data_IF_193057068914
#
_entry.id   IF_193057068914
#
_cell.length_a   1.000
_cell.length_b   1.000
_cell.length_c   1.000
_cell.angle_alpha   90.00
_cell.angle_beta   90.00
_cell.angle_gamma   90.00
#
_symmetry.space_group_name_H-M   'P 1'
#
loop_
_entity.id
_entity.type
_entity.pdbx_description
1 polymer ?
#
# COMPACT_ATOMS: atom_id res chain seq x y z
N UNK A 1 -13.97 -9.48 1.83
CA UNK A 1 -12.63 -10.02 2.71
C UNK A 1 -12.00 -8.64 2.46
N UNK A 2 -11.36 -8.30 4.17
CA UNK A 2 -10.67 -6.86 4.04
C UNK A 2 -9.18 -6.62 3.73
N UNK A 3 -9.13 -5.97 2.96
CA UNK A 3 -7.61 -5.57 2.46
C UNK A 3 -6.64 -4.99 3.37
N UNK A 4 -5.26 -5.53 2.92
CA UNK A 4 -4.58 -5.50 4.02
C UNK A 4 -3.42 -4.71 3.66
N UNK A 5 -2.66 -4.15 4.26
CA UNK A 5 -1.28 -3.85 3.68
C UNK A 5 -0.18 -4.74 4.38
N UNK A 6 0.84 -5.25 3.90
CA UNK A 6 1.65 -6.46 4.07
C UNK A 6 3.31 -5.87 3.46
N UNK A 7 3.94 -6.09 4.09
CA UNK A 7 5.51 -5.31 3.56
C UNK A 7 6.72 -6.85 4.09
N UNK A 8 6.94 -7.15 2.75
CA UNK A 8 7.54 -8.23 2.98
C UNK A 8 8.09 -9.11 1.46
N UNK A 9 8.76 -10.37 1.45
CA UNK A 9 8.47 -11.61 0.30
C UNK A 9 6.99 -11.62 0.10
N UNK A 10 7.15 -12.42 -1.22
CA UNK A 10 6.31 -13.43 -1.64
C UNK A 10 5.65 -14.34 -1.04
N UNK A 11 6.55 -15.53 -0.59
CA UNK A 11 6.56 -15.84 0.16
C UNK A 11 6.02 -16.43 1.75
N UNK A 12 6.52 -15.68 2.17
CA UNK A 12 5.71 -14.91 3.36
C UNK A 12 4.20 -14.07 3.29
N UNK A 13 3.71 -13.83 2.29
CA UNK A 13 2.61 -13.14 1.71
C UNK A 13 1.93 -13.78 1.25
N UNK A 14 2.11 -14.77 0.59
CA UNK A 14 0.70 -16.12 -0.11
C UNK A 14 1.35 -17.59 0.18
N UNK A 15 0.37 -18.38 -0.33
CA UNK A 15 0.57 -19.50 -0.15
C UNK A 15 1.68 -19.98 -1.60
N UNK A 16 2.58 -20.99 -1.35
CA UNK A 16 3.92 -21.25 -2.08
C UNK A 16 3.73 -21.02 -3.27
N UNK A 17 2.33 -21.83 -3.70
CA UNK A 17 2.36 -22.27 -5.56
C UNK A 17 2.11 -20.47 -5.96
N UNK A 18 1.53 -19.95 -5.59
CA UNK A 18 1.64 -18.48 -6.19
C UNK A 18 2.12 -17.67 -5.70
N UNK A 19 2.88 -17.95 -4.33
CA UNK A 19 4.24 -16.61 -4.15
C UNK A 19 5.35 -17.39 -5.34
N UNK A 20 5.38 -18.61 -5.58
CA UNK A 20 6.63 -18.68 -6.54
C UNK A 20 6.24 -18.56 -8.05
N UNK A 21 5.27 -18.17 -8.50
CA UNK A 21 4.03 -17.05 -9.96
C UNK A 21 4.41 -15.99 -9.68
N UNK A 22 4.35 -15.48 -8.39
CA UNK A 22 4.67 -13.87 -8.30
C UNK A 22 5.75 -13.24 -8.52
N UNK A 23 6.36 -14.16 -7.60
CA UNK A 23 8.24 -14.13 -7.79
C UNK A 23 8.48 -14.32 -8.80
N UNK A 24 8.07 -15.11 -9.83
CA UNK A 24 8.64 -15.29 -11.13
C UNK A 24 8.26 -14.60 -11.66
N UNK A 25 7.32 -14.12 -11.90
CA UNK A 25 6.62 -12.73 -12.98
C UNK A 25 7.27 -11.54 -12.64
N UNK A 26 7.71 -11.07 -11.63
CA UNK A 26 8.11 -9.83 -11.08
C UNK A 26 10.03 -10.20 -11.38
N UNK A 27 10.23 -11.03 -10.83
CA UNK A 27 11.86 -11.26 -11.69
C UNK A 27 11.63 -11.35 -12.90
N UNK A 28 11.20 -11.75 -13.62
CA UNK A 28 10.63 -11.81 -15.26
C UNK A 28 10.51 -10.17 -15.48
N UNK A 29 9.82 -9.50 -14.94
CA UNK A 29 9.33 -8.26 -15.68
C UNK A 29 10.38 -6.76 -14.99
N UNK A 30 10.98 -7.52 -13.87
CA UNK A 30 11.48 -6.19 -13.28
C UNK A 30 12.71 -7.01 -13.05
N UNK A 31 13.68 -8.02 -13.40
CA UNK A 31 15.15 -8.25 -12.85
C UNK A 31 15.61 -8.06 -11.73
N UNK A 32 14.35 -8.16 -10.75
CA UNK A 32 14.69 -8.24 -9.38
C UNK A 32 15.08 -9.30 -8.74
N UNK A 33 16.71 -9.48 -8.60
CA UNK A 33 16.60 -11.03 -7.68
C UNK A 33 15.82 -10.62 -6.52
N UNK A 34 15.36 -11.24 -6.04
CA UNK A 34 14.71 -12.03 -5.41
C UNK A 34 15.06 -11.12 -3.62
N UNK A 35 15.98 -10.47 -3.18
CA UNK A 35 16.38 -9.98 -2.13
C UNK A 35 15.63 -10.18 -1.06
N UNK A 36 14.69 -9.33 -1.21
CA UNK A 36 13.29 -9.33 -0.81
C UNK A 36 12.70 -10.87 -0.36
N UNK A 37 13.08 -11.69 -0.44
CA UNK A 37 12.41 -13.12 -0.38
C UNK A 37 12.78 -13.40 0.71
N UNK A 38 13.38 -13.30 1.55
CA UNK A 38 14.17 -13.32 2.86
C UNK A 38 13.88 -12.42 4.07
N UNK A 39 12.97 -11.80 3.63
CA UNK A 39 12.36 -10.64 4.35
C UNK A 39 11.01 -11.26 4.68
N UNK A 40 11.07 -11.56 6.52
CA UNK A 40 9.84 -11.77 6.86
C UNK A 40 8.48 -10.78 7.07
N UNK A 41 7.23 -11.21 6.47
CA UNK A 41 6.26 -10.38 5.96
C UNK A 41 6.22 -9.43 7.38
N UNK A 42 5.68 -8.40 7.48
CA UNK A 42 5.02 -7.41 8.72
C UNK A 42 3.78 -7.13 7.99
N UNK A 43 2.01 -6.91 8.63
CA UNK A 43 0.85 -6.82 8.26
C UNK A 43 0.84 -4.83 8.91
N UNK A 44 0.48 -4.33 8.47
CA UNK A 44 -0.01 -3.10 8.89
C UNK A 44 -1.38 -3.05 9.04
N UNK A 45 -2.30 -4.08 9.19
CA UNK A 45 -3.47 -4.28 9.58
C UNK A 45 -4.41 -4.20 8.60
N UNK A 46 -5.94 -3.98 8.42
CA UNK A 46 -7.24 -4.34 7.83
C UNK A 46 -7.65 -3.32 7.77
N UNK A 47 -8.26 -3.00 6.24
CA UNK A 47 -8.74 -1.52 5.87
C UNK A 47 -10.13 -1.60 6.19
N UNK A 48 -10.93 -0.86 6.24
CA UNK A 48 -12.32 -0.83 5.98
C UNK A 48 -12.71 -1.12 4.99
N UNK A 49 -13.90 -1.81 4.70
CA UNK A 49 -14.27 -2.16 3.34
C UNK A 49 -14.53 -0.70 2.01
N UNK A 50 -14.94 0.16 2.61
CA UNK A 50 -14.99 1.19 1.77
C UNK A 50 -13.28 2.39 1.71
N UNK A 51 -12.80 1.95 2.88
CA UNK A 51 -11.92 2.80 3.34
C UNK A 51 -10.49 2.88 2.23
N UNK A 52 -10.48 2.20 1.11
CA UNK A 52 -9.52 1.94 -0.03
C UNK A 52 -9.89 3.07 -1.38
N UNK A 53 -11.02 2.69 -1.29
CA UNK A 53 -11.96 3.96 -2.51
C UNK A 53 -11.92 4.59 -1.90
N UNK A 54 -12.72 5.06 -0.85
CA UNK A 54 -12.52 6.62 0.01
C UNK A 54 -11.15 7.19 -0.06
N UNK A 55 -10.02 6.34 -0.15
CA UNK A 55 -8.49 7.32 0.51
C UNK A 55 -8.72 7.70 -1.54
N UNK A 56 -8.60 6.68 -2.42
CA UNK A 56 -8.34 7.02 -3.62
C UNK A 56 -9.28 8.28 -4.07
N UNK A 57 -10.47 8.14 -4.16
CA UNK A 57 -11.51 9.45 -4.61
C UNK A 57 -11.26 10.86 -3.87
N UNK A 58 -10.68 10.33 -2.40
CA UNK A 58 -10.14 11.73 -1.91
C UNK A 58 -9.23 12.60 -2.26
N UNK A 59 -8.49 11.96 -2.49
CA UNK A 59 -6.86 11.52 -3.01
C UNK A 59 -7.12 12.42 -4.50
N UNK A 60 -7.73 11.95 -5.48
CA UNK A 60 -8.35 12.46 -6.77
C UNK A 60 -8.44 14.15 -6.59
N UNK A 61 -9.85 14.28 -5.88
CA UNK A 61 -10.80 15.08 -5.30
C UNK A 61 -9.57 16.25 -5.08
N UNK A 62 -8.92 16.16 -4.28
CA UNK A 62 -7.39 17.40 -3.72
C UNK A 62 -6.02 17.06 -4.76
N UNK A 63 -6.03 16.37 -4.91
CA UNK A 63 -4.44 16.57 -6.23
C UNK A 63 -4.95 16.39 -7.38
N UNK A 64 -6.10 15.83 -7.96
CA UNK A 64 -6.08 15.49 -9.44
C UNK A 64 -5.51 14.14 -9.82
N UNK A 65 -6.42 13.65 -10.29
CA UNK A 65 -5.89 12.10 -10.97
C UNK A 65 -4.77 11.53 -11.87
N UNK A 66 -3.94 12.96 -11.94
CA UNK A 66 -3.01 12.83 -12.36
C UNK A 66 -2.27 12.97 -11.68
N UNK A 67 -2.13 13.37 -10.53
CA UNK A 67 -0.90 13.23 -9.73
C UNK A 67 -0.66 12.67 -8.14
N UNK A 68 -2.00 11.72 -8.71
CA UNK A 68 -2.15 10.19 -7.72
C UNK A 68 -1.88 8.77 -8.67
N UNK A 69 -1.40 8.83 -9.63
CA UNK A 69 -1.14 7.60 -10.59
C UNK A 69 -0.93 6.41 -10.19
N UNK A 70 0.00 6.32 -8.84
CA UNK A 70 0.45 5.18 -8.18
C UNK A 70 -0.60 4.81 -7.35
N UNK A 71 -1.13 5.90 -6.70
CA UNK A 71 -2.37 4.81 -5.47
C UNK A 71 -3.19 4.93 -6.18
N UNK A 72 -3.84 5.11 -7.96
CA UNK A 72 -4.79 4.57 -8.53
C UNK A 72 -4.66 3.27 -9.06
N UNK A 73 -3.22 2.89 -9.16
CA UNK A 73 -2.61 1.94 -10.15
C UNK A 73 -3.11 0.48 -9.78
N UNK A 74 -3.83 0.09 -8.64
CA UNK A 74 -4.07 -0.98 -7.96
C UNK A 74 -5.53 -0.84 -8.11
N UNK A 75 -6.29 0.01 -8.74
CA UNK A 75 -7.41 0.39 -9.09
C UNK A 75 -8.65 0.00 -7.83
N UNK A 76 -9.81 0.03 -8.00
CA UNK A 76 -10.64 -0.52 -6.96
C UNK A 76 -10.68 -1.35 -5.79
N UNK A 77 -10.06 -2.83 -6.80
CA UNK A 77 -10.05 -3.97 -6.21
C UNK A 77 -8.88 -3.74 -5.56
N UNK A 78 -8.19 -3.16 -5.21
CA UNK A 78 -6.75 -2.73 -4.26
C UNK A 78 -5.93 -4.01 -4.06
N UNK A 79 -6.18 -4.81 -5.36
CA UNK A 79 -5.24 -6.21 -5.13
C UNK A 79 -3.75 -5.41 -6.03
N UNK A 80 -2.86 -5.58 -5.37
CA UNK A 80 -1.55 -5.78 -6.16
C UNK A 80 0.20 -5.52 -5.15
N UNK A 81 0.96 -4.87 -6.11
CA UNK A 81 2.03 -4.80 -5.28
C UNK A 81 2.84 -3.07 -5.67
N UNK A 82 3.08 -2.24 -4.76
CA UNK A 82 3.73 -1.07 -4.61
C UNK A 82 5.48 -1.88 -4.77
N UNK A 83 6.57 -1.99 -5.56
CA UNK A 83 7.77 -2.49 -5.78
C UNK A 83 8.98 -0.93 -5.04
N UNK A 84 9.74 -1.20 -4.56
CA UNK A 84 11.34 -0.42 -4.51
C UNK A 84 11.70 0.44 -5.17
N UNK A 85 11.22 0.48 -6.45
CA UNK A 85 11.84 1.11 -7.40
C UNK A 85 10.92 2.06 -8.01
N UNK A 86 11.57 2.76 -9.14
CA UNK A 86 11.10 3.34 -10.34
C UNK A 86 10.33 3.15 -11.44
N UNK A 87 9.30 1.97 -11.09
CA UNK A 87 8.80 1.40 -11.95
C UNK A 87 7.70 2.21 -12.76
N UNK A 88 7.06 1.96 -13.73
CA UNK A 88 5.82 2.55 -14.47
C UNK A 88 5.03 1.46 -14.31
N UNK A 89 3.49 1.88 -13.72
CA UNK A 89 2.35 1.03 -13.86
C UNK A 89 2.48 0.36 -14.99
N UNK A 90 2.04 -0.94 -13.99
CA UNK A 90 1.92 -2.13 -15.24
C UNK A 90 1.11 -3.29 -14.67
N UNK A 91 0.20 -3.82 -15.18
CA UNK A 91 -0.45 -4.88 -14.73
C UNK A 91 0.03 -6.75 -15.61
N UNK A 92 0.15 -7.40 -14.82
CA UNK A 92 1.30 -8.27 -14.74
C UNK A 92 0.66 -9.95 -15.01
N UNK A 93 -0.25 -10.41 -16.27
CA UNK A 93 -0.99 -11.71 -16.24
C UNK A 93 -0.43 -12.73 -15.39
N UNK A 94 -1.46 -13.18 -14.54
CA UNK A 94 -0.92 -14.05 -13.67
C UNK A 94 -1.96 -15.18 -14.52
N UNK A 95 -1.28 -16.67 -13.97
CA UNK A 95 -1.86 -18.12 -14.44
C UNK A 95 -3.16 -18.52 -13.90
N UNK A 96 -3.76 -18.05 -12.11
CA UNK A 96 -4.90 -17.80 -11.93
C UNK A 96 -5.91 -16.94 -12.30
N UNK A 97 -5.53 -16.41 -13.37
CA UNK A 97 -6.38 -15.47 -13.85
C UNK A 97 -6.88 -13.63 -13.82
N UNK A 98 -6.33 -13.51 -12.55
CA UNK A 98 -6.33 -12.28 -12.42
C UNK A 98 -4.93 -11.91 -12.67
N UNK A 99 -4.88 -10.37 -12.88
CA UNK A 99 -3.65 -9.76 -12.90
C UNK A 99 -3.03 -8.92 -12.01
N UNK A 100 -2.02 -8.99 -11.94
CA UNK A 100 -1.46 -8.54 -10.62
C UNK A 100 -0.34 -7.17 -10.96
N UNK A 101 -1.68 -6.01 -10.32
CA UNK A 101 -0.97 -4.69 -10.96
C UNK A 101 0.25 -4.35 -10.21
N UNK A 102 0.98 -3.62 -10.43
CA UNK A 102 2.14 -3.34 -10.47
C UNK A 102 2.70 -1.63 -10.16
N UNK A 103 3.30 -0.98 -9.19
CA UNK A 103 3.26 0.53 -8.97
C UNK A 103 5.12 0.90 -8.52
N UNK A 104 5.47 2.05 -8.90
CA UNK A 104 6.60 2.64 -7.88
C UNK A 104 6.04 2.84 -6.65
N UNK A 105 6.76 2.55 -5.83
CA UNK A 105 6.62 2.68 -4.33
C UNK A 105 6.88 3.94 -3.97
N UNK A 106 8.41 4.52 -4.42
CA UNK A 106 9.02 6.01 -4.61
C UNK A 106 8.14 6.62 -4.78
N UNK A 107 7.13 6.26 -6.30
CA UNK A 107 6.16 7.31 -6.99
C UNK A 107 5.24 7.69 -5.80
N UNK A 108 4.63 6.25 -5.31
CA UNK A 108 3.55 6.85 -4.19
C UNK A 108 3.62 7.14 -3.05
N UNK A 109 4.89 7.09 -2.48
CA UNK A 109 5.39 8.18 -1.46
C UNK A 109 5.09 9.40 -1.67
N UNK A 110 5.84 9.89 -2.86
CA UNK A 110 5.53 11.80 -3.31
C UNK A 110 4.24 11.81 -3.32
N UNK A 111 3.24 11.06 -3.87
CA UNK A 111 1.83 11.10 -3.65
C UNK A 111 1.60 11.11 -2.14
N UNK A 112 1.99 10.08 -1.48
CA UNK A 112 1.34 10.62 -0.19
C UNK A 112 1.64 11.73 0.55
N UNK A 113 3.24 12.14 0.35
CA UNK A 113 3.53 13.60 0.85
C UNK A 113 2.64 14.74 0.50
N UNK A 114 2.44 14.94 -0.84
CA UNK A 114 1.66 15.91 -1.23
C UNK A 114 0.33 15.98 -0.87
N UNK A 115 -0.35 14.85 -0.83
CA UNK A 115 -1.55 14.28 0.43
C UNK A 115 -1.26 14.84 1.49
N UNK A 116 -0.63 14.38 2.49
CA UNK A 116 -0.10 14.98 3.62
C UNK A 116 -0.17 16.28 3.86
N UNK A 117 0.61 16.98 2.84
CA UNK A 117 0.79 18.36 2.79
C UNK A 117 -0.64 19.20 2.58
N UNK A 118 -1.72 18.60 1.95
CA UNK A 118 -2.84 19.47 2.14
C UNK A 118 -4.00 18.84 2.94
N UNK A 119 -3.48 17.89 3.52
CA UNK A 119 -4.26 17.74 4.75
C UNK A 119 -3.54 17.97 6.50
N UNK A 120 -2.41 18.67 6.23
CA UNK A 120 -1.49 19.22 6.91
C UNK A 120 -1.70 17.62 8.53
N UNK A 121 -1.01 16.66 7.52
CA UNK A 121 -1.05 15.17 8.47
C UNK A 121 0.60 15.18 8.41
N UNK A 122 1.04 14.57 9.49
CA UNK A 122 2.47 14.65 9.90
C UNK A 122 2.48 12.86 8.54
N UNK A 123 3.71 12.84 8.60
CA UNK A 123 4.40 11.28 8.11
C UNK A 123 5.10 10.36 8.78
N UNK A 124 5.53 11.02 9.70
CA UNK A 124 6.49 10.33 10.68
C UNK A 124 5.73 8.98 11.44
N UNK A 125 6.39 8.40 11.73
CA UNK A 125 5.70 6.83 11.96
C UNK A 125 5.46 7.06 13.45
N UNK A 126 5.60 7.95 14.26
CA UNK A 126 5.31 8.29 15.63
C UNK A 126 3.56 9.07 15.45
N UNK A 127 3.45 10.25 14.60
CA UNK A 127 2.84 11.04 14.65
C UNK A 127 1.19 9.71 13.65
N UNK A 128 1.80 8.73 12.72
CA UNK A 128 1.15 8.26 12.16
C UNK A 128 0.27 7.13 12.96
N UNK A 129 1.16 6.52 13.71
CA UNK A 129 0.92 5.63 15.03
C UNK A 129 -0.16 6.17 16.01
N UNK A 130 -0.01 7.68 16.61
CA UNK A 130 -0.69 8.32 17.27
C UNK A 130 -2.09 8.60 16.32
N UNK A 131 -2.38 9.22 15.05
CA UNK A 131 -3.85 9.15 14.27
C UNK A 131 -4.39 7.78 14.28
N UNK A 132 -3.62 6.88 14.10
CA UNK A 132 -4.31 5.37 14.34
C UNK A 132 -4.66 4.68 15.52
N UNK A 133 -3.60 5.29 17.11
CA UNK A 133 -4.16 5.22 18.17
C UNK A 133 -5.10 6.12 19.11
N UNK A 134 -6.03 7.15 18.21
CA UNK A 134 -6.44 8.01 18.61
C UNK A 134 -7.78 7.48 19.05
N UNK A 135 -8.31 6.40 18.13
CA UNK A 135 -9.23 5.59 18.11
C UNK A 135 -9.37 4.52 19.20
N UNK A 136 -8.26 4.62 20.28
CA UNK A 136 -8.68 3.51 21.54
C UNK A 136 -8.86 4.33 22.63
N UNK A 137 -9.63 5.57 22.84
CA UNK A 137 -10.30 6.59 23.52
C UNK A 137 -11.85 6.19 24.01
N UNK A 138 -12.47 5.64 25.87
CA UNK A 138 -13.93 5.50 25.58
C UNK A 138 -14.08 6.30 25.48
N UNK A 139 -13.98 7.59 26.37
CA UNK A 139 -14.55 8.42 26.89
C UNK A 139 -14.37 10.32 26.51
N UNK A 140 -13.61 10.32 25.40
CA UNK A 140 -13.63 11.36 24.44
C UNK A 140 -14.04 11.37 22.85
N UNK A 141 -15.43 12.08 22.22
CA UNK A 141 -16.31 11.63 21.29
C UNK A 141 -15.14 12.62 20.22
N UNK A 142 -15.85 11.64 18.94
CA UNK A 142 -15.24 11.67 17.77
C UNK A 142 -14.22 12.68 17.47
N UNK A 143 -13.06 12.31 17.26
CA UNK A 143 -12.04 13.18 16.81
C UNK A 143 -12.22 12.36 15.20
N UNK A 144 -12.80 12.01 13.72
CA UNK A 144 -13.01 12.13 12.69
C UNK A 144 -12.77 10.29 12.43
N UNK A 145 -13.96 9.93 12.48
CA UNK A 145 -14.26 8.66 12.01
C UNK A 145 -14.28 8.48 10.57
N UNK A 146 -13.09 9.23 9.53
CA UNK A 146 -12.71 9.35 8.03
C UNK A 146 -12.26 7.96 7.92
N UNK A 147 -12.82 6.98 7.21
CA UNK A 147 -12.27 5.68 6.87
C UNK A 147 -11.05 5.80 6.19
N UNK A 148 -10.99 6.89 5.22
CA UNK A 148 -9.65 7.55 4.58
C UNK A 148 -8.71 7.64 4.68
N UNK A 149 -8.95 8.87 5.84
CA UNK A 149 -7.41 9.04 6.70
C UNK A 149 -6.61 8.04 7.89
N UNK A 150 -7.36 7.12 8.30
CA UNK A 150 -7.12 5.69 8.40
C UNK A 150 -6.80 4.82 7.52
N UNK A 151 -6.62 5.05 6.10
CA UNK A 151 -6.24 4.32 5.21
C UNK A 151 -4.90 4.50 4.69
N UNK A 152 -4.63 5.93 4.40
CA UNK A 152 -4.22 6.98 4.43
C UNK A 152 -2.75 7.08 5.58
N UNK A 153 -3.14 6.65 6.76
CA UNK A 153 -1.83 6.75 7.84
C UNK A 153 -1.73 4.94 7.74
N UNK A 154 -1.89 3.82 7.87
CA UNK A 154 -2.11 2.30 7.49
C UNK A 154 -0.80 2.48 6.50
N UNK A 155 -1.40 3.11 5.03
CA UNK A 155 -0.76 2.94 3.80
C UNK A 155 0.50 4.32 3.87
N UNK A 156 0.71 4.75 4.18
CA UNK A 156 1.52 5.38 4.43
C UNK A 156 3.01 5.25 5.97
N UNK A 157 2.81 4.45 6.53
CA UNK A 157 3.26 3.58 7.61
C UNK A 157 3.92 2.34 7.04
N UNK A 158 3.19 1.58 6.47
CA UNK A 158 3.76 0.25 5.80
C UNK A 158 4.84 1.08 4.45
N UNK A 159 4.24 2.23 3.58
CA UNK A 159 5.27 2.78 2.56
C UNK A 159 6.18 3.02 3.30
N UNK A 160 7.06 3.60 4.45
CA UNK A 160 7.99 3.61 5.26
C UNK A 160 8.23 2.66 5.65
N UNK A 161 8.09 1.72 6.31
CA UNK A 161 8.48 0.35 6.50
C UNK A 161 8.95 -0.06 5.27
N UNK A 162 8.17 -0.37 4.07
CA UNK A 162 8.85 -0.75 2.73
C UNK A 162 10.39 -0.28 2.44
N UNK A 163 9.97 0.81 2.31
CA UNK A 163 11.49 1.82 1.94
C UNK A 163 12.48 1.64 2.77
N UNK A 164 12.13 1.48 4.46
CA UNK A 164 13.74 0.94 5.29
C UNK A 164 14.43 -0.29 5.09
N UNK A 165 13.35 -1.36 4.20
CA UNK A 165 14.08 -2.59 4.03
C UNK A 165 13.92 -2.57 3.10
N UNK A 166 13.75 -1.78 2.06
CA UNK A 166 13.78 -1.75 0.51
C UNK A 166 13.07 -3.75 -0.19
N UNK A 167 11.42 -3.11 0.45
CA UNK A 167 10.66 -4.60 -0.14
C UNK A 167 10.01 -4.10 0.04
N UNK A 168 9.01 -5.04 -1.29
CA UNK A 168 7.93 -4.39 -1.93
C UNK A 168 6.49 -4.36 -0.91
N UNK A 169 5.92 -3.61 -0.98
CA UNK A 169 4.51 -3.50 -0.19
C UNK A 169 3.11 -3.94 -1.20
N UNK A 170 2.32 -5.07 -0.54
CA UNK A 170 1.49 -5.63 -0.66
C UNK A 170 0.35 -4.65 -0.27
N UNK A 171 -1.08 -5.24 -1.13
CA UNK A 171 -1.89 -4.81 -0.76
C UNK A 171 -3.23 -5.88 -1.32
N UNK A 172 -3.41 -6.58 -0.03
CA UNK A 172 -3.84 -8.19 -0.75
C UNK A 172 -5.04 -8.06 0.61
N UNK A 173 -6.25 -9.27 -0.07
CA UNK A 173 -7.31 -9.48 0.41
C UNK A 173 -7.74 -10.52 0.35
#
# INVERSE_FOLDING_TARGET
>A
MGLSFTVGGTRGTFEESFANEVAGVLDHAFGAEGDWEGVPPRHFGELAEAGWTDLQMRAVEILGAESVKNLLALGQDGRGVYLPANVQTVSLPLSAGAALQCASLPGLRQELAELAQRWDLALDDEALKELLNVYRDPDDGWVADTPEIRAFARLALAANEAVRRDCPLWLVG
#
